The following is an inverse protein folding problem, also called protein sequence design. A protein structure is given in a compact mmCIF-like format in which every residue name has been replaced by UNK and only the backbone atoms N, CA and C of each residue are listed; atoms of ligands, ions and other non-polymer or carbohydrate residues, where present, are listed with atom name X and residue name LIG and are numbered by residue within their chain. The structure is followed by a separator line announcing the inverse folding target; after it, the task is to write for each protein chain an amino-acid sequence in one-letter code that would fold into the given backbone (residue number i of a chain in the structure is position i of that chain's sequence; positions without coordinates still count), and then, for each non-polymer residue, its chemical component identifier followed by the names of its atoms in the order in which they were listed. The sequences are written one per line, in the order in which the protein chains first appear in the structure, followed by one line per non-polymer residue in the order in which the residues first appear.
data_IF_651126871841
#
_entry.id   IF_651126871841
#
_cell.length_a   1.000
_cell.length_b   1.000
_cell.length_c   1.000
_cell.angle_alpha   90.00
_cell.angle_beta   90.00
_cell.angle_gamma   90.00
#
_symmetry.space_group_name_H-M   'P 1'
#
loop_
_entity.id
_entity.type
_entity.pdbx_description
1 polymer ?
#
# COMPACT_ATOMS: atom_id res chain seq x y z
N UNK A 1 20.14 -47.69 -77.43
CA UNK A 1 19.38 -48.07 -76.64
C UNK A 1 19.43 -47.98 -75.51
N UNK A 2 19.77 -47.69 -74.11
CA UNK A 2 18.26 -46.97 -73.41
C UNK A 2 18.59 -45.73 -72.55
N UNK A 3 18.45 -44.35 -72.33
CA UNK A 3 18.58 -43.54 -71.60
C UNK A 3 17.83 -44.00 -70.25
N UNK A 4 18.65 -44.14 -68.98
CA UNK A 4 18.19 -43.67 -68.11
C UNK A 4 18.66 -42.33 -67.09
N UNK A 5 17.05 -42.55 -66.71
CA UNK A 5 17.09 -40.59 -65.82
C UNK A 5 17.10 -41.40 -64.68
N UNK A 6 18.07 -40.82 -63.71
CA UNK A 6 18.30 -40.42 -62.78
C UNK A 6 17.39 -39.40 -61.58
N UNK A 7 16.35 -38.96 -61.59
CA UNK A 7 15.49 -38.06 -60.39
C UNK A 7 16.60 -38.13 -59.08
N UNK A 8 17.61 -37.24 -59.23
CA UNK A 8 17.13 -36.36 -57.78
C UNK A 8 16.41 -35.42 -57.02
N UNK A 9 15.46 -36.83 -55.59
CA UNK A 9 14.61 -35.93 -55.30
C UNK A 9 15.49 -34.26 -54.16
N UNK A 10 15.37 -33.24 -53.67
CA UNK A 10 15.22 -32.14 -53.26
C UNK A 10 14.49 -32.29 -52.20
N UNK A 11 15.25 -33.38 -51.09
CA UNK A 11 14.36 -32.77 -49.52
C UNK A 11 14.78 -31.29 -48.94
N UNK A 12 13.95 -31.30 -49.28
CA UNK A 12 13.80 -29.48 -48.42
C UNK A 12 13.33 -29.83 -46.48
N UNK A 13 14.37 -29.22 -45.93
CA UNK A 13 14.55 -29.13 -44.31
C UNK A 13 13.72 -28.30 -44.12
N UNK A 14 12.12 -28.13 -44.04
CA UNK A 14 11.50 -26.88 -43.40
C UNK A 14 12.24 -27.19 -41.47
N UNK A 15 12.86 -26.40 -41.52
CA UNK A 15 13.18 -25.67 -39.66
C UNK A 15 11.86 -24.85 -39.25
N UNK A 16 11.10 -25.79 -38.66
CA UNK A 16 10.14 -24.98 -37.81
C UNK A 16 10.95 -24.30 -36.42
N UNK A 17 10.72 -22.92 -36.86
CA UNK A 17 11.26 -22.09 -35.78
C UNK A 17 9.80 -22.22 -35.04
N UNK A 18 9.79 -22.74 -33.74
CA UNK A 18 9.13 -22.57 -32.57
C UNK A 18 9.29 -20.73 -32.21
N UNK A 19 8.39 -19.94 -32.57
CA UNK A 19 8.63 -18.75 -31.50
C UNK A 19 8.16 -18.83 -30.12
N UNK A 20 9.02 -18.87 -29.24
CA UNK A 20 8.92 -18.52 -28.24
C UNK A 20 7.30 -17.57 -27.39
N UNK A 21 6.00 -18.76 -27.19
CA UNK A 21 4.92 -17.94 -26.71
C UNK A 21 5.04 -16.76 -25.74
N UNK A 22 5.29 -15.94 -26.06
CA UNK A 22 5.25 -14.65 -24.80
C UNK A 22 4.18 -14.90 -23.92
N UNK A 23 4.65 -16.00 -22.92
CA UNK A 23 3.87 -16.00 -21.57
C UNK A 23 4.55 -14.75 -20.88
N UNK A 24 4.05 -13.43 -20.87
CA UNK A 24 4.07 -12.13 -20.41
C UNK A 24 2.88 -11.31 -19.92
N UNK A 25 1.94 -12.14 -19.49
CA UNK A 25 0.89 -11.30 -18.48
C UNK A 25 1.47 -11.84 -16.79
N UNK A 26 1.81 -11.13 -16.37
CA UNK A 26 1.80 -11.04 -15.05
C UNK A 26 0.57 -11.38 -14.52
N UNK A 27 1.06 -12.85 -13.77
CA UNK A 27 -0.09 -13.28 -13.26
C UNK A 27 -0.83 -12.61 -12.20
N UNK A 28 -2.38 -12.47 -12.53
CA UNK A 28 -3.02 -11.22 -11.25
C UNK A 28 -2.95 -11.50 -9.89
N UNK A 29 -2.50 -10.78 -9.05
CA UNK A 29 -2.32 -11.22 -8.02
C UNK A 29 -4.09 -11.98 -7.52
N UNK A 30 -4.91 -11.78 -7.91
CA UNK A 30 -6.18 -12.70 -7.50
C UNK A 30 -7.37 -11.81 -8.36
N UNK A 31 -8.50 -12.89 -8.33
CA UNK A 31 -9.64 -12.14 -9.03
C UNK A 31 -10.04 -11.14 -8.59
N UNK A 32 -10.28 -9.95 -9.24
CA UNK A 32 -11.06 -8.63 -9.25
C UNK A 32 -12.40 -8.79 -8.81
N UNK A 33 -13.12 -9.54 -9.45
CA UNK A 33 -14.81 -9.39 -9.23
C UNK A 33 -15.26 -10.26 -8.08
N UNK A 34 -14.47 -11.32 -7.87
CA UNK A 34 -14.47 -11.52 -6.18
C UNK A 34 -14.24 -10.48 -5.14
N UNK A 35 -13.20 -9.93 -5.31
CA UNK A 35 -12.72 -9.03 -4.48
C UNK A 35 -13.53 -7.83 -4.41
N UNK A 36 -14.16 -7.53 -5.42
CA UNK A 36 -15.10 -6.06 -5.73
C UNK A 36 -16.61 -6.69 -4.53
N UNK A 37 -16.99 -7.75 -5.19
CA UNK A 37 -17.84 -8.67 -3.85
C UNK A 37 -17.99 -8.62 -3.05
N UNK A 38 -16.97 -9.05 -2.53
CA UNK A 38 -16.01 -8.72 -0.61
C UNK A 38 -16.20 -7.18 -0.20
N UNK A 39 -15.44 -6.86 -0.87
CA UNK A 39 -15.20 -5.55 -0.75
C UNK A 39 -17.22 -4.51 -0.48
N UNK A 40 -17.97 -4.85 -1.41
CA UNK A 40 -18.82 -3.94 -1.36
C UNK A 40 -19.98 -4.55 -0.55
N UNK A 41 -20.20 -6.05 -0.14
CA UNK A 41 -20.99 -6.38 0.22
C UNK A 41 -20.85 -7.64 1.27
N UNK A 42 -19.58 -7.57 1.63
CA UNK A 42 -18.75 -8.33 2.58
C UNK A 42 -19.28 -9.81 2.01
N UNK A 43 -19.24 -11.15 3.22
CA UNK A 43 -18.53 -12.30 3.50
C UNK A 43 -19.66 -12.99 4.70
N UNK A 44 -20.40 -13.17 4.16
CA UNK A 44 -21.23 -14.30 4.92
C UNK A 44 -21.50 -13.02 6.33
N UNK A 45 -21.58 -13.75 7.88
CA UNK A 45 -22.15 -12.71 9.18
C UNK A 45 -20.56 -12.25 9.61
N UNK A 46 -19.33 -12.91 9.13
CA UNK A 46 -18.34 -12.94 9.69
C UNK A 46 -17.32 -11.52 9.26
N UNK A 47 -17.61 -11.27 7.64
CA UNK A 47 -16.76 -10.00 6.98
C UNK A 47 -17.96 -9.15 6.78
N UNK A 48 -18.19 -8.02 7.15
CA UNK A 48 -18.43 -7.18 7.08
C UNK A 48 -18.40 -6.37 5.22
N UNK A 49 -19.09 -5.40 4.99
CA UNK A 49 -18.85 -4.83 3.41
C UNK A 49 -17.38 -3.90 4.00
N UNK A 50 -16.33 -3.91 3.00
CA UNK A 50 -15.16 -3.48 3.85
C UNK A 50 -15.56 -1.71 3.48
N UNK A 51 -16.29 -1.25 1.88
CA UNK A 51 -16.57 -0.12 2.13
C UNK A 51 -17.58 0.44 3.58
N UNK A 52 -18.07 -0.11 4.26
CA UNK A 52 -18.58 0.57 5.72
C UNK A 52 -17.95 0.74 5.90
N UNK A 53 -16.39 1.13 6.31
CA UNK A 53 -16.09 1.85 6.84
C UNK A 53 -14.43 2.70 6.04
N UNK A 54 -13.84 2.03 5.39
CA UNK A 54 -13.46 2.19 4.64
C UNK A 54 -14.04 3.79 2.96
N UNK A 55 -14.96 3.53 3.15
CA UNK A 55 -16.13 4.42 2.05
C UNK A 55 -16.09 3.23 0.64
N UNK A 56 -16.94 3.90 -0.21
CA UNK A 56 -17.66 3.18 -1.36
C UNK A 56 -16.71 3.07 -2.42
N UNK A 57 -15.48 4.50 -2.60
CA UNK A 57 -14.17 4.74 -3.51
C UNK A 57 -13.23 4.14 -3.03
N UNK A 58 -12.97 3.46 -1.49
CA UNK A 58 -11.83 3.22 -1.06
C UNK A 58 -11.12 4.61 -0.25
N UNK A 59 -11.73 6.20 0.18
CA UNK A 59 -10.95 7.06 0.63
C UNK A 59 -10.87 6.85 2.26
N UNK A 60 -11.27 6.37 2.96
CA UNK A 60 -11.35 5.90 4.66
C UNK A 60 -11.78 7.17 4.52
N UNK A 61 -11.87 7.43 6.27
CA UNK A 61 -11.96 8.89 6.76
C UNK A 61 -11.53 8.89 8.62
N UNK A 62 -11.10 10.54 8.54
CA UNK A 62 -10.49 10.46 10.23
C UNK A 62 -11.09 10.04 11.25
N UNK A 63 -12.35 10.31 11.03
CA UNK A 63 -13.59 10.36 12.31
C UNK A 63 -13.07 8.94 12.96
N UNK A 64 -13.17 7.58 12.13
CA UNK A 64 -12.69 6.12 12.72
C UNK A 64 -11.65 5.86 12.28
N UNK A 65 -10.46 6.68 12.29
CA UNK A 65 -9.22 6.85 11.65
C UNK A 65 -9.21 5.53 10.28
N UNK A 66 -10.11 5.11 9.69
CA UNK A 66 -10.06 4.22 8.31
C UNK A 66 -9.11 4.70 7.12
N UNK A 67 -7.92 4.04 6.98
CA UNK A 67 -7.31 4.66 6.28
C UNK A 67 -8.12 4.41 4.36
N UNK A 68 -7.02 5.16 3.78
CA UNK A 68 -7.53 5.28 2.15
C UNK A 68 -7.00 3.79 1.88
N UNK A 69 -7.69 2.90 1.05
CA UNK A 69 -7.25 2.08 0.29
C UNK A 69 -7.22 2.78 -1.30
N UNK A 70 -8.07 3.43 -1.54
CA UNK A 70 -7.38 3.67 -3.16
C UNK A 70 -6.21 4.50 -3.24
N UNK A 71 -5.87 4.01 -4.65
CA UNK A 71 -4.32 3.71 -5.13
C UNK A 71 -3.50 2.94 -4.60
N UNK A 72 -3.73 2.20 -3.05
CA UNK A 72 -2.22 1.28 -2.63
C UNK A 72 -2.08 0.67 -3.64
N UNK A 73 -1.24 0.12 -3.21
CA UNK A 73 0.01 -0.94 -4.18
C UNK A 73 -1.13 -2.34 -3.65
N UNK A 74 -0.89 -3.23 -4.22
CA UNK A 74 -1.58 -4.62 -4.55
C UNK A 74 -0.88 -5.85 -3.54
N UNK A 75 0.56 -5.52 -3.48
CA UNK A 75 1.12 -6.27 -2.46
C UNK A 75 0.92 -5.55 -1.29
N UNK A 76 1.32 -4.16 -1.38
CA UNK A 76 0.87 -3.70 0.51
C UNK A 76 -0.26 -4.25 0.82
N UNK A 77 -1.50 -4.10 0.21
CA UNK A 77 -2.47 -4.28 0.80
C UNK A 77 -2.67 -5.92 1.31
N UNK A 78 -2.64 -7.09 0.42
CA UNK A 78 -2.01 -8.01 0.53
C UNK A 78 -1.52 -8.05 1.87
N UNK A 79 -0.40 -7.73 2.09
CA UNK A 79 0.88 -8.10 3.44
C UNK A 79 -0.05 -7.75 4.46
N UNK A 80 -0.74 -6.32 4.34
CA UNK A 80 -1.46 -5.67 5.06
C UNK A 80 -2.67 -7.10 5.94
N UNK A 81 -3.41 -7.69 5.12
CA UNK A 81 -4.49 -8.28 5.41
C UNK A 81 -3.55 -9.47 5.66
N UNK A 82 -2.86 -10.03 5.37
CA UNK A 82 -2.20 -11.21 5.31
C UNK A 82 -1.66 -11.13 7.18
N UNK A 83 -0.44 -10.09 7.38
CA UNK A 83 -0.40 -9.78 8.80
C UNK A 83 -1.09 -9.20 10.06
N UNK A 84 -2.66 -8.65 9.27
CA UNK A 84 -3.67 -8.40 10.23
C UNK A 84 -4.66 -10.44 10.92
N UNK A 85 -4.55 -10.58 9.83
CA UNK A 85 -5.55 -12.46 9.81
C UNK A 85 -4.29 -13.51 10.95
N UNK A 86 -2.62 -12.80 10.89
CA UNK A 86 -1.73 -13.91 11.79
C UNK A 86 -1.03 -12.58 13.12
N UNK A 87 -1.95 -11.46 13.42
CA UNK A 87 -1.55 -10.73 14.63
C UNK A 87 -0.38 -10.09 14.74
N UNK A 88 0.70 -10.05 13.24
CA UNK A 88 1.62 -9.72 12.78
C UNK A 88 1.61 -7.88 13.26
N UNK A 89 0.13 -7.26 12.56
CA UNK A 89 -0.16 -6.28 12.77
C UNK A 89 -1.52 -6.48 13.63
N UNK A 90 -1.70 -5.40 14.37
CA UNK A 90 -2.51 -5.31 15.73
C UNK A 90 -3.29 -3.50 14.98
N UNK A 91 -4.68 -4.08 14.78
CA UNK A 91 -5.59 -2.51 14.80
C UNK A 91 -6.24 -2.45 15.97
N UNK A 92 -5.73 -1.51 16.63
CA UNK A 92 -5.55 -0.24 17.87
C UNK A 92 -6.49 0.55 17.72
N UNK A 93 -7.27 0.96 16.21
CA UNK A 93 -7.99 2.32 16.18
C UNK A 93 -9.50 1.81 16.48
N UNK A 94 -9.52 0.71 15.48
CA UNK A 94 -11.01 0.17 15.61
C UNK A 94 -11.49 -1.54 16.53
N UNK A 95 -10.11 -1.89 16.68
CA UNK A 95 -9.97 -3.47 17.00
C UNK A 95 -10.93 -4.55 15.91
N UNK A 96 -10.96 -3.81 14.76
CA UNK A 96 -12.02 -5.07 13.14
C UNK A 96 -11.16 -5.59 12.72
N UNK A 97 -9.89 -5.31 12.35
CA UNK A 97 -9.24 -5.31 10.93
C UNK A 97 -8.75 -6.89 11.08
N UNK A 98 -8.36 -7.53 12.70
CA UNK A 98 -7.88 -8.96 12.98
C UNK A 98 -9.03 -9.95 12.59
N UNK A 99 -9.82 -9.58 13.35
CA UNK A 99 -10.59 -10.87 13.24
C UNK A 99 -11.23 -10.78 12.00
N UNK A 100 -11.64 -9.46 10.99
CA UNK A 100 -12.26 -9.89 9.48
C UNK A 100 -10.96 -10.43 8.59
N UNK A 101 -10.10 -9.81 8.83
CA UNK A 101 -8.74 -10.53 8.17
C UNK A 101 -8.91 -12.04 8.17
N UNK A 102 -8.81 -12.99 9.29
CA UNK A 102 -8.94 -13.79 10.53
C UNK A 102 -10.03 -14.75 9.26
N UNK A 103 -10.84 -14.33 9.49
CA UNK A 103 -12.59 -14.62 8.57
C UNK A 103 -12.32 -14.89 6.94
N UNK A 104 -11.24 -14.40 6.62
CA UNK A 104 -11.09 -14.40 4.95
C UNK A 104 -10.07 -15.52 4.61
N UNK A 105 -9.85 -16.21 3.55
CA UNK A 105 -8.87 -17.16 3.39
C UNK A 105 -8.10 -16.02 2.78
N UNK A 106 -6.62 -17.00 2.54
CA UNK A 106 -5.85 -16.48 1.36
C UNK A 106 -5.85 -16.20 0.31
N UNK A 107 -7.15 -16.46 -0.31
CA UNK A 107 -7.51 -16.43 -2.01
C UNK A 107 -8.12 -15.08 -1.89
N UNK A 108 -9.02 -15.19 -0.70
CA UNK A 108 -9.71 -13.41 -0.48
C UNK A 108 -9.06 -12.51 -0.27
N UNK A 109 -7.79 -12.51 0.48
CA UNK A 109 -7.15 -11.62 0.86
C UNK A 109 -6.05 -11.29 -0.77
N UNK A 110 -5.71 -11.66 -1.69
CA UNK A 110 -5.01 -11.55 -3.03
C UNK A 110 -6.00 -11.24 -3.97
N UNK A 111 -7.42 -11.29 -3.51
CA UNK A 111 -8.78 -11.05 -4.43
C UNK A 111 -9.01 -9.92 -3.88
N UNK A 112 -9.14 -9.10 -2.88
CA UNK A 112 -9.52 -7.78 -2.61
C UNK A 112 -8.01 -6.94 -2.47
N UNK A 113 -6.79 -7.51 -2.39
CA UNK A 113 -5.90 -7.05 -2.77
C UNK A 113 -5.59 -5.93 -4.58
N UNK A 114 -5.68 -7.12 -5.10
CA UNK A 114 -5.98 -6.94 -6.71
C UNK A 114 -7.12 -5.90 -6.42
N UNK A 115 -8.86 -6.18 -6.04
CA UNK A 115 -9.65 -5.41 -6.35
C UNK A 115 -9.37 -3.78 -5.98
N UNK A 116 -8.69 -3.66 -4.64
CA UNK A 116 -8.32 -2.38 -4.25
C UNK A 116 -7.47 -1.90 -4.83
N UNK A 117 -6.48 -2.02 -5.53
CA UNK A 117 -5.57 -1.70 -6.69
C UNK A 117 -6.40 -1.33 -7.63
N UNK A 118 -7.20 -1.54 -7.69
CA UNK A 118 -8.16 -0.74 -8.78
C UNK A 118 -9.05 0.44 -8.73
N UNK A 119 -9.08 1.16 -7.24
CA UNK A 119 -9.51 1.89 -7.01
C UNK A 119 -8.97 3.22 -7.14
N UNK A 120 -9.63 3.55 -8.02
CA UNK A 120 -8.71 5.11 -8.61
C UNK A 120 -9.82 6.72 -8.36
N UNK A 121 -10.43 6.56 -7.58
CA UNK A 121 -10.90 7.68 -7.17
C UNK A 121 -10.55 9.36 -6.47
N UNK A 122 -11.32 10.16 -6.96
CA UNK A 122 -10.41 11.47 -7.27
C UNK A 122 -9.68 11.26 -5.31
N UNK A 123 -8.59 12.26 -5.42
CA UNK A 123 -7.92 12.08 -4.35
C UNK A 123 -8.00 13.33 -3.43
N UNK A 124 -9.34 12.91 -2.20
CA UNK A 124 -9.94 13.83 -0.89
C UNK A 124 -9.18 13.44 0.37
N UNK A 125 -8.28 14.45 0.64
CA UNK A 125 -7.08 14.36 2.11
C UNK A 125 -7.87 14.85 2.81
N UNK A 126 -7.68 14.53 4.14
CA UNK A 126 -7.94 15.05 5.23
C UNK A 126 -8.35 16.62 5.55
N UNK A 127 -9.72 16.73 5.75
CA UNK A 127 -9.98 18.51 6.23
C UNK A 127 -8.73 18.71 7.29
N UNK A 128 -7.89 19.45 7.46
CA UNK A 128 -7.08 19.74 8.23
C UNK A 128 -8.01 21.21 9.03
N UNK A 129 -8.46 21.72 8.72
CA UNK A 129 -9.11 22.99 9.19
C UNK A 129 -10.01 22.90 9.98
N UNK A 130 -11.04 21.44 9.98
CA UNK A 130 -12.32 20.85 10.49
C UNK A 130 -11.48 19.94 11.33
N UNK A 131 -10.31 19.48 11.00
CA UNK A 131 -9.97 18.63 12.49
C UNK A 131 -9.27 20.06 13.45
N UNK A 132 -8.52 20.95 13.01
CA UNK A 132 -8.59 22.24 13.68
C UNK A 132 -9.55 22.12 14.95
N UNK A 133 -10.58 22.77 14.21
CA UNK A 133 -12.02 22.65 14.85
C UNK A 133 -12.72 21.81 16.11
N UNK A 134 -11.87 20.70 15.47
CA UNK A 134 -12.38 19.46 16.47
C UNK A 134 -11.55 19.12 17.73
N UNK A 135 -10.58 20.25 17.41
CA UNK A 135 -9.45 20.42 18.77
C UNK A 135 -8.62 19.34 18.73
N UNK A 136 -8.81 18.96 17.36
CA UNK A 136 -6.95 17.81 17.08
C UNK A 136 -5.72 19.01 16.52
N UNK A 137 -4.53 18.37 17.44
CA UNK A 137 -3.33 19.30 16.77
C UNK A 137 -2.82 18.33 15.69
N UNK A 138 -2.97 19.67 14.62
CA UNK A 138 -2.47 19.53 13.29
C UNK A 138 -1.58 20.13 13.23
N UNK A 139 -0.44 19.58 12.77
CA UNK A 139 0.73 20.40 12.42
C UNK A 139 0.89 20.94 11.24
N UNK A 140 2.33 21.79 10.84
CA UNK A 140 2.54 22.78 9.67
C UNK A 140 3.17 21.82 8.62
N UNK A 141 2.34 21.85 7.62
CA UNK A 141 2.52 21.11 6.34
C UNK A 141 3.74 21.78 5.63
N UNK A 142 4.19 23.23 5.66
CA UNK A 142 5.23 23.39 4.89
C UNK A 142 6.24 22.75 6.13
N UNK A 143 6.34 22.64 7.29
CA UNK A 143 7.71 21.97 8.05
C UNK A 143 7.71 20.56 7.60
N UNK A 144 6.12 20.26 7.28
CA UNK A 144 6.53 18.27 7.00
C UNK A 144 6.74 17.96 5.60
N UNK A 145 6.81 19.10 4.53
CA UNK A 145 7.46 18.79 3.14
C UNK A 145 8.87 18.50 3.19
N UNK A 146 9.08 19.70 4.10
CA UNK A 146 10.90 19.76 4.19
C UNK A 146 11.29 18.73 4.84
N UNK A 147 10.54 17.89 5.93
CA UNK A 147 11.04 16.70 6.41
C UNK A 147 10.81 15.16 5.53
N UNK A 148 9.60 15.76 4.86
CA UNK A 148 9.12 14.56 3.25
C UNK A 148 10.14 14.55 2.53
N UNK A 149 10.31 16.00 1.90
CA UNK A 149 11.58 15.81 0.81
C UNK A 149 12.78 15.84 1.13
N UNK A 150 13.39 16.13 2.06
CA UNK A 150 14.80 16.27 2.53
C UNK A 150 15.28 15.83 3.79
N UNK A 151 14.62 15.36 4.59
CA UNK A 151 14.86 14.58 5.44
C UNK A 151 15.35 15.35 6.55
N UNK A 152 15.80 14.83 7.72
CA UNK A 152 16.45 15.90 9.10
C UNK A 152 17.66 15.05 9.14
N UNK A 153 18.98 15.14 8.52
CA UNK A 153 20.19 14.20 8.32
C UNK A 153 20.91 14.30 10.03
N UNK A 154 20.70 15.52 10.41
CA UNK A 154 21.40 15.63 11.78
C UNK A 154 20.92 15.07 12.77
N UNK A 155 19.50 14.29 12.64
CA UNK A 155 18.48 13.53 13.30
C UNK A 155 18.77 11.99 12.42
N UNK A 156 19.40 11.90 11.95
CA UNK A 156 19.12 10.07 11.26
C UNK A 156 17.53 9.82 10.68
N UNK A 157 17.00 11.24 10.03
CA UNK A 157 15.48 11.23 9.71
C UNK A 157 15.62 11.11 8.05
N UNK A 158 15.86 10.21 7.30
CA UNK A 158 15.76 10.29 6.20
C UNK A 158 14.65 10.65 5.09
N UNK A 159 14.56 11.66 3.64
CA UNK A 159 13.98 11.77 2.98
C UNK A 159 12.63 10.89 3.23
N UNK A 160 11.41 11.15 3.74
CA UNK A 160 10.49 10.05 3.13
C UNK A 160 10.49 9.70 1.47
N UNK A 161 10.49 10.44 0.39
CA UNK A 161 10.63 10.43 -0.99
C UNK A 161 11.66 9.53 -1.55
N UNK A 162 12.70 8.99 -1.18
CA UNK A 162 13.83 7.91 -1.08
C UNK A 162 13.04 6.99 -1.44
N UNK A 163 11.93 6.85 -0.43
CA UNK A 163 11.41 5.00 -0.32
C UNK A 163 9.82 5.19 -1.04
N UNK A 164 9.29 6.32 -0.19
CA UNK A 164 7.77 6.51 -0.97
C UNK A 164 7.40 7.18 -2.39
N UNK A 165 8.42 7.74 -3.27
CA UNK A 165 8.77 8.69 -4.02
C UNK A 165 8.12 9.65 -4.09
N UNK A 166 7.83 10.45 -5.19
CA UNK A 166 7.44 11.84 -5.04
C UNK A 166 6.42 12.24 -4.64
N UNK A 167 6.05 13.31 -3.42
CA UNK A 167 4.79 13.17 -2.59
C UNK A 167 4.17 11.96 -1.84
N UNK A 168 5.17 11.09 -2.07
CA UNK A 168 4.66 9.47 -1.15
C UNK A 168 4.05 8.70 -2.19
N UNK A 169 3.83 9.39 -3.53
CA UNK A 169 2.88 8.29 -4.45
C UNK A 169 3.42 7.11 -4.56
N UNK A 170 4.22 5.95 -3.74
CA UNK A 170 5.21 4.87 -4.12
C UNK A 170 5.93 4.88 -4.47
N UNK A 171 7.19 4.20 -4.31
CA UNK A 171 8.26 3.60 -5.34
C UNK A 171 8.21 1.97 -5.68
N UNK A 172 7.00 1.87 -6.33
CA UNK A 172 6.82 0.35 -6.49
C UNK A 172 6.52 -0.40 -6.02
N UNK A 173 6.53 -1.69 -6.08
CA UNK A 173 5.43 -2.68 -5.08
C UNK A 173 5.91 -2.83 -4.03
N UNK A 174 7.31 -2.07 -3.68
CA UNK A 174 7.57 -2.52 -2.09
C UNK A 174 7.10 -1.13 -1.02
N UNK A 175 7.13 -0.29 -1.71
CA UNK A 175 6.46 0.80 -0.77
C UNK A 175 5.18 1.09 -0.96
N UNK A 176 4.55 1.17 0.18
CA UNK A 176 2.85 1.75 -0.13
C UNK A 176 2.95 3.12 -0.40
N UNK A 177 2.16 3.80 -1.07
CA UNK A 177 1.11 4.69 -1.41
C UNK A 177 1.21 5.91 0.08
N UNK A 178 1.71 6.70 0.57
CA UNK A 178 1.61 7.62 1.75
C UNK A 178 0.95 8.97 1.22
N UNK A 179 1.20 9.25 0.11
CA UNK A 179 0.43 10.70 -0.69
C UNK A 179 -1.23 10.05 -0.75
N UNK A 180 -1.57 11.50 0.08
CA UNK A 180 -3.19 11.25 0.11
C UNK A 180 -3.45 10.55 1.18
N UNK A 181 -2.95 9.83 2.09
CA UNK A 181 -3.64 9.22 2.94
C UNK A 181 -4.02 10.05 4.27
N UNK A 182 -4.96 9.76 4.84
CA UNK A 182 -5.90 10.15 6.09
C UNK A 182 -4.38 10.73 7.42
N UNK A 183 -4.92 11.92 7.97
CA UNK A 183 -4.15 12.51 8.51
C UNK A 183 -4.18 11.81 9.82
N UNK A 184 -5.41 11.27 10.38
CA UNK A 184 -5.16 10.87 11.60
C UNK A 184 -4.46 9.44 11.53
N UNK A 185 -4.69 8.72 10.49
CA UNK A 185 -4.38 7.21 10.11
C UNK A 185 -2.58 7.80 9.90
N UNK A 186 -2.19 8.62 8.76
CA UNK A 186 -0.48 8.72 9.10
C UNK A 186 -0.08 9.28 10.15
N UNK A 187 -0.02 10.04 11.04
CA UNK A 187 -0.16 10.36 12.63
C UNK A 187 0.21 9.16 13.59
N UNK A 188 -0.82 8.78 13.72
CA UNK A 188 -1.05 7.16 13.99
C UNK A 188 -0.18 6.20 13.83
N UNK A 189 0.00 5.73 12.31
CA UNK A 189 0.70 4.93 11.78
C UNK A 189 2.33 5.44 12.03
N UNK A 190 2.64 6.33 12.12
CA UNK A 190 4.26 6.78 12.49
C UNK A 190 4.69 6.88 13.94
N UNK A 191 3.48 7.54 14.54
CA UNK A 191 3.69 6.70 16.02
C UNK A 191 3.27 5.63 16.53
N UNK A 192 2.99 4.55 15.79
CA UNK A 192 3.05 3.22 16.24
C UNK A 192 4.78 2.49 15.98
N UNK A 193 5.04 2.78 14.23
CA UNK A 193 5.91 2.94 14.17
C UNK A 193 7.34 3.25 15.16
N UNK A 194 6.97 4.22 15.52
CA UNK A 194 8.12 5.04 16.90
C UNK A 194 7.98 4.13 18.25
N UNK A 195 6.63 3.60 18.54
CA UNK A 195 6.52 3.15 19.92
C UNK A 195 7.75 1.40 19.64
N UNK A 196 7.65 0.81 18.28
CA UNK A 196 7.43 -0.50 17.85
C UNK A 196 9.00 -0.18 17.61
N UNK A 197 9.82 0.93 18.00
CA UNK A 197 11.34 0.90 17.72
C UNK A 197 11.79 0.59 18.98
N UNK A 198 11.00 0.67 20.15
CA UNK A 198 11.95 0.48 20.82
C UNK A 198 11.30 -1.29 21.69
N UNK A 199 10.29 -1.92 21.00
CA UNK A 199 10.30 -3.11 20.97
C UNK A 199 11.64 -4.30 20.84
N UNK A 200 12.11 -5.12 21.32
CA UNK A 200 12.91 -5.79 21.03
C UNK A 200 12.32 -7.23 20.04
N UNK A 201 13.89 -7.51 19.08
CA UNK A 201 13.55 -8.64 18.70
C UNK A 201 12.88 -9.79 18.56
N UNK A 202 13.11 -10.53 20.70
CA UNK A 202 12.76 -11.37 21.00
C UNK A 202 10.97 -11.05 21.85
N UNK A 203 11.28 -9.67 22.16
CA UNK A 203 9.88 -9.98 22.20
C UNK A 203 8.77 -9.41 20.93
N UNK A 204 9.00 -9.24 19.78
CA UNK A 204 8.23 -9.37 18.38
C UNK A 204 7.94 -10.46 18.54
N UNK A 205 8.46 -11.54 18.31
CA UNK A 205 9.42 -12.92 18.63
C UNK A 205 7.75 -13.84 19.33
N UNK A 206 7.96 -13.48 20.30
CA UNK A 206 7.54 -13.53 21.45
C UNK A 206 5.85 -12.90 21.95
N UNK A 207 4.95 -11.93 20.72
CA UNK A 207 4.18 -10.83 20.80
C UNK A 207 4.08 -10.16 21.47
N UNK A 208 5.44 -9.80 22.36
CA UNK A 208 5.02 -9.11 23.66
C UNK A 208 5.29 -7.25 23.20
N UNK A 209 4.70 -6.99 23.01
CA UNK A 209 4.75 -5.31 22.05
C UNK A 209 4.32 -4.52 22.78
N UNK A 210 4.36 -2.84 23.13
CA UNK A 210 4.17 -2.05 23.87
C UNK A 210 3.02 -1.60 23.16
N UNK A 211 1.45 -1.26 23.42
CA UNK A 211 -0.14 -1.09 23.29
C UNK A 211 0.44 -0.15 22.02
N UNK A 212 -0.19 -0.12 20.62
CA UNK A 212 0.01 0.60 19.77
C UNK A 212 1.16 0.62 19.04
N UNK A 213 2.14 -0.65 19.34
CA UNK A 213 3.54 -0.73 18.62
C UNK A 213 3.04 -1.83 17.46
N UNK A 214 3.83 -0.89 16.20
CA UNK A 214 4.03 -1.59 14.76
C UNK A 214 5.22 -2.10 15.03
N UNK A 215 5.50 -3.42 14.12
CA UNK A 215 6.77 -4.12 14.24
C UNK A 215 6.39 -5.02 12.71
N UNK A 216 5.52 -5.11 12.30
CA UNK A 216 5.47 -5.84 11.24
C UNK A 216 6.36 -5.18 9.79
N UNK A 217 6.79 -4.14 9.96
CA UNK A 217 8.09 -3.30 8.62
C UNK A 217 9.28 -4.46 8.43
N UNK A 218 9.36 -4.29 6.69
CA UNK A 218 10.37 -4.98 6.17
C UNK A 218 11.67 -4.55 6.91
N UNK A 219 12.36 -5.52 7.77
CA UNK A 219 13.38 -5.13 7.73
C UNK A 219 14.05 -4.16 9.11
N UNK A 220 12.50 -3.79 9.67
CA UNK A 220 12.59 -2.56 10.97
C UNK A 220 12.68 -1.05 10.30
N UNK A 221 12.48 -0.65 8.76
CA UNK A 221 12.89 0.21 8.04
C UNK A 221 12.15 1.32 8.97
N UNK A 222 10.49 1.16 8.75
CA UNK A 222 9.75 2.17 9.09
C UNK A 222 10.15 3.12 10.90
N UNK A 223 10.27 1.79 11.29
CA UNK A 223 10.75 1.60 13.27
C UNK A 223 11.90 2.73 12.93
N UNK A 224 13.09 2.32 11.93
CA UNK A 224 14.67 2.92 12.20
C UNK A 224 14.41 4.39 11.65
N UNK A 225 13.28 4.61 10.53
CA UNK A 225 12.94 6.10 10.50
C UNK A 225 11.93 6.86 11.63
N UNK A 226 11.00 6.04 12.11
CA UNK A 226 10.12 6.92 13.10
C UNK A 226 10.71 7.18 14.60
N UNK A 227 11.70 5.98 14.91
CA UNK A 227 12.48 6.44 16.24
C UNK A 227 12.84 7.76 16.63
N UNK A 228 13.33 8.63 15.49
CA UNK A 228 14.21 9.65 15.62
C UNK A 228 13.01 11.09 15.31
N UNK A 229 12.05 10.39 15.02
CA UNK A 229 10.81 11.57 14.66
C UNK A 229 10.19 11.92 16.40
N UNK A 230 10.10 13.10 16.22
CA UNK A 230 9.43 14.10 17.75
C UNK A 230 7.86 14.17 17.13
N UNK A 231 6.65 14.41 18.08
CA UNK A 231 5.54 14.59 17.74
C UNK A 231 5.28 15.74 17.03
N UNK A 232 6.00 16.56 16.85
CA UNK A 232 5.36 17.60 15.78
C UNK A 232 6.21 17.47 14.38
N UNK A 233 7.26 16.60 14.58
CA UNK A 233 7.60 16.20 13.07
C UNK A 233 6.60 15.11 12.27
N UNK A 234 6.63 14.14 13.04
CA UNK A 234 4.97 13.30 12.56
C UNK A 234 3.88 14.00 12.46
N UNK A 235 3.34 14.93 13.27
CA UNK A 235 2.01 16.07 12.89
C UNK A 235 2.37 16.76 11.42
N UNK A 236 3.48 17.39 11.55
CA UNK A 236 4.15 18.27 10.33
C UNK A 236 4.29 17.28 9.24
N UNK A 237 4.90 15.83 9.27
CA UNK A 237 4.69 15.16 7.85
C UNK A 237 3.50 14.92 7.28
N UNK A 238 2.75 14.18 8.33
CA UNK A 238 1.08 13.80 8.47
C UNK A 238 0.44 14.98 7.94
N UNK A 239 0.19 16.48 8.57
CA UNK A 239 -0.23 17.45 7.50
C UNK A 239 0.03 17.60 5.97
N UNK A 240 1.64 17.72 5.83
CA UNK A 240 1.97 17.37 4.33
C UNK A 240 1.34 16.53 3.61
N UNK A 241 1.41 14.97 4.16
CA UNK A 241 1.32 13.82 3.24
C UNK A 241 0.05 13.97 2.88
N UNK A 242 -1.02 14.32 3.73
CA UNK A 242 -2.85 14.27 3.79
C UNK A 242 -2.46 15.63 2.97
N UNK A 243 -2.19 16.35 2.81
CA UNK A 243 -2.70 17.21 1.40
C UNK A 243 -1.17 16.74 -0.49
N UNK A 244 -0.42 15.66 0.01
CA UNK A 244 -0.22 16.01 -1.40
C UNK A 244 -0.39 14.81 -2.30
N UNK A 245 -0.22 15.43 -3.40
CA UNK A 245 -1.64 14.62 -4.64
C UNK A 245 -0.46 13.77 -4.76
N UNK A 246 -0.43 12.47 -5.05
CA UNK A 246 0.44 11.35 -5.73
C UNK A 246 0.39 11.32 -7.19
N UNK A 247 -0.20 12.66 -7.86
CA UNK A 247 0.14 12.52 -9.35
C UNK A 247 0.93 14.26 -9.03
N UNK A 248 1.70 14.07 -10.26
CA UNK A 248 2.26 15.23 -10.76
C UNK A 248 1.81 15.44 -12.06
N UNK A 249 1.93 16.72 -12.21
CA UNK A 249 1.73 17.52 -13.38
C UNK A 249 3.10 17.62 -13.95
N UNK A 250 2.98 16.93 -15.09
CA UNK A 250 4.31 16.47 -15.90
C UNK A 250 5.36 15.22 -15.81
N UNK A 251 4.49 13.87 -15.41
CA UNK A 251 5.33 12.44 -15.46
C UNK A 251 4.31 12.68 -16.36
N UNK A 252 4.80 11.94 -17.67
CA UNK A 252 4.62 11.62 -19.09
C UNK A 252 3.86 9.80 -18.72
N UNK A 253 4.05 8.60 -17.63
CA UNK A 253 3.06 7.72 -17.41
C UNK A 253 1.61 7.98 -17.32
N UNK A 254 0.86 9.07 -17.48
CA UNK A 254 -0.44 8.76 -17.75
C UNK A 254 -0.56 7.97 -19.24
N UNK A 255 -1.21 7.15 -19.20
CA UNK A 255 -1.87 6.49 -20.96
C UNK A 255 -2.50 8.18 -21.60
N UNK A 256 -1.83 8.54 -22.39
CA UNK A 256 -2.11 9.22 -23.52
C UNK A 256 -3.75 8.92 -24.27
N UNK A 257 -4.68 8.94 -23.61
CA UNK A 257 -5.61 8.97 -24.94
C UNK A 257 -5.19 9.76 -26.14
N UNK A 258 -4.77 9.23 -26.74
CA UNK A 258 -4.92 9.76 -28.83
C UNK A 258 -5.96 8.49 -28.65
#
# INVERSE_FOLDING_TARGET
MKRMISTMGAFALLAWFAAPTAASAEEALGNVDNGRVIFQMGKGDSVPACQGCHGIDGNGNDEVGSPRLSYQVDSYILKQLTDFAQDKRVDDTMYQMNDISKALTEQEHRDLAAFVHTLKSPYIGSNLDQLRRDGAEVGDAHEGKMIAEYGVPGRQIPACKSCHGYHGRSAGRMYPAIGGQNYVYLKHELESFRNGANTSDADIAAGNKEDNARTNDYMGQMRAVAKNMSDTDIANVAAFLTLAKPNTPGNPRSPSHQ
#
